data_IF_284754801353
#
_entry.id   IF_284754801353
#
_cell.length_a   1.000
_cell.length_b   1.000
_cell.length_c   1.000
_cell.angle_alpha   90.00
_cell.angle_beta   90.00
_cell.angle_gamma   90.00
#
_symmetry.space_group_name_H-M   'P 1'
#
loop_
_entity.id
_entity.type
_entity.pdbx_description
1 polymer ?
#
# COMPACT_ATOMS: atom_id res chain seq x y z
N UNK A 1 21.42 -5.14 8.26
CA UNK A 1 21.20 -6.15 7.73
C UNK A 1 22.06 -5.63 6.22
N UNK A 2 21.89 -4.75 5.54
CA UNK A 2 22.54 -4.39 4.52
C UNK A 2 23.87 -4.13 4.32
N UNK A 3 24.56 -3.32 5.46
CA UNK A 3 26.04 -3.21 5.75
C UNK A 3 26.86 -4.58 6.09
N UNK A 4 25.97 -5.56 6.40
CA UNK A 4 26.31 -7.17 6.85
C UNK A 4 26.40 -7.89 5.84
N UNK A 5 25.50 -7.61 4.95
CA UNK A 5 25.78 -7.91 3.62
C UNK A 5 26.78 -7.82 2.50
N UNK A 6 26.96 -6.32 2.64
CA UNK A 6 27.83 -5.75 1.57
C UNK A 6 29.11 -5.51 2.28
N UNK A 7 29.46 -5.18 3.36
CA UNK A 7 30.59 -4.70 3.90
C UNK A 7 30.52 -3.36 3.86
N UNK A 8 30.18 -2.30 3.47
CA UNK A 8 29.74 -1.35 3.24
C UNK A 8 29.02 -0.05 4.34
N UNK A 9 29.25 0.92 4.60
CA UNK A 9 28.24 1.91 5.20
C UNK A 9 27.08 2.33 4.68
N UNK A 10 26.08 2.21 5.58
CA UNK A 10 24.52 2.52 4.73
C UNK A 10 23.90 3.59 5.92
N UNK A 11 23.48 4.60 4.51
CA UNK A 11 22.93 5.90 5.14
C UNK A 11 21.78 5.05 4.87
N UNK A 12 20.76 5.83 5.97
CA UNK A 12 19.43 5.38 5.33
C UNK A 12 18.42 7.13 5.38
N UNK A 13 17.84 7.20 4.51
CA UNK A 13 16.67 8.57 4.63
C UNK A 13 15.63 8.45 3.89
N UNK A 14 14.42 9.12 5.11
CA UNK A 14 13.36 8.54 5.00
C UNK A 14 12.43 10.00 4.28
N UNK A 15 11.65 9.91 3.91
CA UNK A 15 10.58 10.49 3.07
C UNK A 15 9.44 9.91 3.20
N UNK A 16 8.70 11.02 2.85
CA UNK A 16 6.73 10.82 3.35
C UNK A 16 6.29 11.02 1.73
N UNK A 17 7.07 11.42 0.81
CA UNK A 17 6.70 11.97 -0.43
C UNK A 17 7.29 10.82 -1.35
N UNK A 18 6.26 10.30 -2.02
CA UNK A 18 6.27 9.10 -3.15
C UNK A 18 7.07 9.72 -4.28
N UNK A 19 7.18 10.59 -5.05
CA UNK A 19 7.92 11.05 -6.05
C UNK A 19 9.77 11.81 -5.88
N UNK A 20 9.39 12.53 -4.35
CA UNK A 20 10.94 12.30 -4.12
C UNK A 20 11.92 10.98 -4.15
N UNK A 21 11.12 9.83 -2.95
CA UNK A 21 11.82 8.15 -3.34
C UNK A 21 11.68 8.06 -5.04
N UNK A 22 10.85 7.69 -5.61
CA UNK A 22 10.97 7.83 -7.20
C UNK A 22 12.14 7.75 -7.82
N UNK A 23 12.07 9.64 -7.37
CA UNK A 23 13.00 10.23 -8.35
C UNK A 23 14.32 9.39 -7.37
N UNK A 24 14.57 10.07 -6.43
CA UNK A 24 16.06 9.58 -5.72
C UNK A 24 16.54 7.96 -5.75
N UNK A 25 15.18 6.81 -6.47
CA UNK A 25 15.98 5.72 -6.96
C UNK A 25 16.26 5.86 -8.55
N UNK A 26 15.45 6.23 -9.37
CA UNK A 26 15.65 6.38 -10.63
C UNK A 26 16.81 7.30 -11.19
N UNK A 27 17.61 8.62 -10.20
CA UNK A 27 18.55 9.26 -10.92
C UNK A 27 19.94 8.64 -9.79
N UNK A 28 19.65 7.52 -9.11
CA UNK A 28 20.67 7.14 -8.20
C UNK A 28 21.39 8.00 -7.09
N UNK A 29 20.40 9.03 -6.44
CA UNK A 29 21.24 9.31 -5.86
C UNK A 29 20.74 8.30 -4.20
N UNK A 30 19.66 7.58 -4.36
CA UNK A 30 19.58 6.46 -3.66
C UNK A 30 20.34 4.89 -4.30
N UNK A 31 20.46 4.17 -3.89
CA UNK A 31 21.41 3.11 -4.25
C UNK A 31 19.71 1.88 -4.33
N UNK A 32 19.26 2.20 -3.25
CA UNK A 32 18.17 1.25 -2.58
C UNK A 32 16.92 2.20 -2.52
N UNK A 33 15.63 1.97 -2.47
CA UNK A 33 14.15 2.41 -2.11
C UNK A 33 13.28 1.20 -2.12
N UNK A 34 13.20 1.63 -1.16
CA UNK A 34 11.76 0.53 -0.17
C UNK A 34 10.47 1.75 0.02
N UNK A 35 9.20 0.89 0.13
CA UNK A 35 7.93 1.31 0.62
C UNK A 35 7.31 2.06 -0.21
N UNK A 36 7.81 2.10 -1.99
CA UNK A 36 7.01 2.55 -2.74
C UNK A 36 5.84 2.19 -3.16
N UNK A 37 5.54 0.83 -2.92
CA UNK A 37 4.56 0.25 -3.34
C UNK A 37 4.93 0.10 -4.67
N UNK A 38 4.03 -1.22 -5.73
CA UNK A 38 4.70 -1.72 -7.07
C UNK A 38 4.43 -0.13 -7.70
N UNK A 39 3.75 0.33 -7.81
CA UNK A 39 3.24 1.78 -8.98
C UNK A 39 4.40 2.47 -8.82
N UNK A 40 5.38 2.75 -7.21
CA UNK A 40 6.07 3.74 -7.58
C UNK A 40 7.25 2.72 -7.92
N UNK A 41 7.60 1.55 -7.76
CA UNK A 41 8.43 1.12 -8.45
C UNK A 41 8.38 1.18 -9.80
N UNK A 42 7.28 0.58 -10.58
CA UNK A 42 6.67 0.99 -12.05
C UNK A 42 7.45 2.08 -12.83
N UNK A 43 7.12 3.19 -11.96
CA UNK A 43 7.30 4.45 -12.44
C UNK A 43 9.01 5.21 -12.18
N UNK A 44 9.21 4.30 -10.66
CA UNK A 44 11.44 4.79 -11.35
C UNK A 44 11.92 3.47 -12.12
N UNK A 45 10.81 2.55 -12.82
CA UNK A 45 11.82 1.69 -13.71
C UNK A 45 11.67 2.30 -14.85
N UNK A 46 10.00 2.70 -14.98
CA UNK A 46 9.96 3.84 -16.62
C UNK A 46 11.07 4.96 -16.59
N UNK A 47 11.35 5.90 -15.37
CA UNK A 47 12.06 6.82 -15.68
C UNK A 47 13.51 6.16 -15.95
N UNK A 48 14.24 4.91 -15.24
CA UNK A 48 15.25 4.55 -15.54
C UNK A 48 15.63 2.90 -15.39
N UNK A 49 15.68 2.37 -16.87
CA UNK A 49 15.80 1.26 -17.34
C UNK A 49 16.81 0.21 -16.09
N UNK A 50 18.00 0.86 -15.55
CA UNK A 50 18.63 0.24 -14.76
C UNK A 50 17.80 -0.12 -12.89
N UNK A 51 16.82 0.69 -13.04
CA UNK A 51 15.96 -0.17 -11.83
C UNK A 51 15.68 -1.54 -12.01
N UNK A 52 15.88 -2.15 -11.14
CA UNK A 52 15.47 -3.46 -10.46
C UNK A 52 14.97 -4.03 -9.48
N UNK A 53 13.92 -5.27 -9.69
CA UNK A 53 13.57 -5.62 -7.89
C UNK A 53 14.83 -6.42 -7.26
N UNK A 54 14.70 -6.22 -5.81
CA UNK A 54 15.96 -7.10 -5.01
C UNK A 54 14.80 -8.78 -4.82
N UNK A 55 13.71 -7.74 -4.05
CA UNK A 55 13.40 -8.94 -3.20
C UNK A 55 11.73 -8.15 -2.98
N UNK A 56 10.94 -9.05 -2.41
CA UNK A 56 9.80 -8.78 -1.53
C UNK A 56 9.37 -9.33 -0.73
N UNK A 57 8.47 -9.30 0.13
CA UNK A 57 7.94 -10.20 1.04
C UNK A 57 6.90 -10.96 0.16
N UNK A 58 7.04 -12.28 1.02
CA UNK A 58 6.28 -13.18 0.87
C UNK A 58 4.78 -13.16 1.19
N UNK A 59 3.80 -13.87 0.58
CA UNK A 59 2.59 -14.02 1.62
C UNK A 59 2.54 -15.17 2.65
N UNK A 60 1.71 -15.86 3.38
CA UNK A 60 1.85 -16.63 4.14
C UNK A 60 2.20 -18.00 3.41
N UNK A 61 2.36 -18.52 2.40
CA UNK A 61 2.85 -19.67 1.91
C UNK A 61 4.60 -19.69 1.60
N UNK A 62 5.09 -18.52 1.83
CA UNK A 62 6.42 -18.28 1.54
C UNK A 62 7.19 -18.03 -0.24
N UNK A 63 6.12 -18.04 -1.06
CA UNK A 63 5.97 -17.75 -2.16
C UNK A 63 5.33 -16.30 -2.44
N UNK A 64 5.17 -16.04 -4.10
CA UNK A 64 5.24 -14.99 -4.66
C UNK A 64 3.47 -15.04 -5.03
N UNK A 65 3.23 -16.66 -4.87
CA UNK A 65 1.80 -16.64 -5.31
C UNK A 65 0.38 -15.80 -4.14
N UNK A 66 0.66 -15.61 -3.10
CA UNK A 66 -0.14 -14.64 -1.79
C UNK A 66 1.20 -13.87 -1.23
N UNK A 67 1.68 -13.11 -2.06
CA UNK A 67 2.74 -11.79 -1.77
C UNK A 67 1.61 -10.93 -2.48
N UNK A 68 0.70 -10.47 -1.41
CA UNK A 68 -0.29 -9.46 -1.85
C UNK A 68 -0.67 -8.67 -0.25
N UNK A 69 -1.47 -7.65 -0.44
CA UNK A 69 -1.75 -6.65 0.71
C UNK A 69 -3.39 -6.28 0.04
N UNK A 70 -3.79 -5.20 0.62
CA UNK A 70 -5.23 -5.09 0.03
C UNK A 70 -5.45 -3.21 -0.03
N UNK A 71 -5.94 -2.84 -1.08
CA UNK A 71 -6.40 -1.78 -0.70
C UNK A 71 -7.77 -1.79 -1.11
N UNK A 72 -8.21 -0.76 -0.11
CA UNK A 72 -9.77 -0.58 0.29
C UNK A 72 -10.80 0.80 0.42
N UNK A 73 -11.70 0.16 -0.33
CA UNK A 73 -12.48 1.99 -0.15
C UNK A 73 -13.18 1.66 0.88
N UNK A 74 -12.86 2.83 1.79
CA UNK A 74 -13.45 2.80 3.18
C UNK A 74 -14.25 3.89 3.13
N UNK A 75 -15.71 3.57 3.99
CA UNK A 75 -16.34 4.66 4.90
C UNK A 75 -16.72 4.73 6.25
N UNK A 76 -17.38 6.15 6.80
CA UNK A 76 -17.83 6.21 8.13
C UNK A 76 -18.81 4.64 8.86
N UNK A 77 -18.56 3.80 9.73
CA UNK A 77 -19.61 3.20 10.18
C UNK A 77 -21.15 3.92 10.29
N UNK A 78 -21.26 5.14 10.20
CA UNK A 78 -22.64 5.77 10.27
C UNK A 78 -23.31 5.71 8.97
N UNK A 79 -22.36 5.91 8.09
CA UNK A 79 -22.87 5.77 6.48
C UNK A 79 -22.63 4.69 5.59
N UNK A 80 -22.40 3.55 6.40
CA UNK A 80 -21.99 2.58 5.53
C UNK A 80 -23.46 1.83 5.04
N UNK A 81 -24.51 2.12 5.37
CA UNK A 81 -25.76 1.38 5.11
C UNK A 81 -26.36 2.05 3.56
N UNK A 82 -25.53 3.19 2.97
CA UNK A 82 -25.85 3.70 1.72
C UNK A 82 -25.22 2.94 0.82
N UNK A 83 -24.10 2.21 0.87
CA UNK A 83 -23.23 1.49 0.23
C UNK A 83 -23.44 -0.11 0.28
N UNK A 84 -25.03 -0.55 0.83
CA UNK A 84 -25.13 -1.88 0.47
C UNK A 84 -26.04 -2.34 -0.61
N UNK A 85 -25.22 -3.55 -1.07
CA UNK A 85 -25.86 -4.04 -2.19
C UNK A 85 -26.13 -5.24 -1.82
N UNK A 86 -27.79 -5.40 -1.07
CA UNK A 86 -28.35 -6.80 -0.84
C UNK A 86 -27.83 -7.36 0.63
N UNK A 87 -26.84 -8.24 0.86
CA UNK A 87 -25.89 -8.47 1.75
C UNK A 87 -24.59 -8.41 1.90
N UNK A 88 -23.84 -7.22 0.52
CA UNK A 88 -22.35 -7.36 0.32
C UNK A 88 -22.33 -5.58 0.11
N UNK A 89 -21.72 -5.23 0.06
CA UNK A 89 -21.47 -3.59 -0.38
C UNK A 89 -21.33 -3.67 -1.81
N UNK A 90 -21.28 -2.11 -1.93
CA UNK A 90 -20.64 -1.71 -3.68
C UNK A 90 -20.33 -0.38 -3.66
N UNK A 91 -19.39 0.09 -4.62
CA UNK A 91 -19.03 1.32 -4.90
C UNK A 91 -20.03 2.40 -5.74
N UNK A 92 -21.07 1.62 -6.31
CA UNK A 92 -22.30 2.46 -6.95
C UNK A 92 -22.57 3.89 -6.49
N UNK A 93 -21.94 4.44 -5.43
CA UNK A 93 -22.87 5.31 -4.42
C UNK A 93 -21.77 6.72 -4.34
N UNK A 94 -20.60 6.22 -4.42
CA UNK A 94 -19.66 6.86 -4.44
C UNK A 94 -19.20 8.26 -5.11
N UNK A 95 -19.85 8.03 -6.65
CA UNK A 95 -19.79 9.17 -7.13
C UNK A 95 -21.26 10.63 -6.80
N UNK A 96 -19.81 11.60 -6.41
CA UNK A 96 -20.56 12.82 -6.15
C UNK A 96 -20.09 12.89 -4.55
N UNK A 97 -19.27 12.15 -4.12
CA UNK A 97 -18.87 12.15 -2.88
C UNK A 97 -17.58 12.79 -2.92
N UNK A 98 -17.16 12.99 -1.17
CA UNK A 98 -15.72 13.49 -1.17
C UNK A 98 -14.87 12.46 -1.39
N UNK A 99 -14.04 12.44 -2.07
CA UNK A 99 -13.07 11.07 -2.18
C UNK A 99 -12.00 11.59 -1.56
N UNK A 100 -11.16 11.07 -0.90
CA UNK A 100 -9.56 11.07 -0.58
C UNK A 100 -8.98 9.93 -0.99
N UNK A 101 -7.79 10.05 -1.66
CA UNK A 101 -6.87 9.60 -2.28
C UNK A 101 -5.78 9.52 -1.38
N UNK A 102 -4.49 8.69 -1.70
CA UNK A 102 -3.31 8.99 -0.85
C UNK A 102 -2.09 10.01 -1.48
N UNK A 103 -1.98 9.55 -2.59
CA UNK A 103 -1.06 10.30 -3.65
C UNK A 103 -0.78 9.38 -5.21
N UNK A 104 -1.36 10.46 -6.20
CA UNK A 104 -1.05 9.51 -7.47
C UNK A 104 0.12 8.54 -7.91
N UNK A 105 0.75 8.73 -7.19
CA UNK A 105 1.93 7.60 -7.07
C UNK A 105 1.91 6.16 -6.33
N UNK A 106 0.88 6.52 -5.46
CA UNK A 106 0.94 5.24 -4.91
C UNK A 106 -0.24 4.04 -5.05
N UNK A 107 0.08 2.96 -4.87
CA UNK A 107 -0.41 2.04 -5.66
C UNK A 107 -1.66 1.23 -5.73
N UNK A 108 -1.73 1.15 -4.04
CA UNK A 108 -3.31 1.01 -3.69
C UNK A 108 -4.21 1.98 -3.02
N UNK A 109 -3.24 3.44 -2.66
CA UNK A 109 -4.12 4.31 -2.52
C UNK A 109 -4.65 4.86 -3.34
N UNK A 110 -4.33 4.68 -5.02
CA UNK A 110 -4.41 5.88 -5.98
C UNK A 110 -4.79 4.55 -7.40
N UNK A 111 -3.64 4.14 -7.79
CA UNK A 111 -3.65 3.63 -9.32
C UNK A 111 -4.55 2.09 -9.11
N UNK A 112 -4.95 1.22 -8.07
CA UNK A 112 -5.72 0.16 -7.88
C UNK A 112 -7.11 1.26 -7.77
N UNK A 113 -7.45 1.77 -6.68
CA UNK A 113 -8.98 2.23 -6.60
C UNK A 113 -8.94 2.81 -7.59
N UNK A 114 -8.43 3.97 -8.92
CA UNK A 114 -8.69 4.91 -9.81
C UNK A 114 -9.17 3.56 -10.95
N UNK A 115 -8.38 2.46 -10.90
CA UNK A 115 -8.82 1.17 -12.05
C UNK A 115 -10.11 0.25 -11.39
N UNK A 116 -10.25 0.45 -10.70
CA UNK A 116 -11.39 0.01 -10.06
C UNK A 116 -12.70 0.86 -10.31
N UNK A 117 -12.64 1.79 -9.97
CA UNK A 117 -13.61 3.37 -10.41
C UNK A 117 -13.76 2.72 -11.81
N UNK A 118 -12.92 3.33 -12.93
CA UNK A 118 -12.98 2.84 -14.17
C UNK A 118 -13.47 1.89 -14.57
N UNK A 119 -13.22 0.59 -13.98
CA UNK A 119 -14.00 -0.71 -14.42
C UNK A 119 -15.33 -0.93 -14.07
N UNK A 120 -15.98 -0.73 -12.75
CA UNK A 120 -17.10 -0.39 -12.56
C UNK A 120 -17.84 0.73 -13.01
N UNK A 121 -17.59 1.63 -13.65
CA UNK A 121 -18.44 2.88 -14.08
C UNK A 121 -17.97 2.84 -15.85
N UNK A 122 -17.46 1.62 -15.83
CA UNK A 122 -17.35 1.29 -17.52
C UNK A 122 -18.38 2.00 -18.68
N UNK A 123 -19.65 2.30 -18.30
CA UNK A 123 -20.46 3.07 -19.16
C UNK A 123 -20.06 4.75 -19.50
N UNK A 124 -19.59 5.06 -18.06
CA UNK A 124 -19.86 6.80 -18.01
C UNK A 124 -18.14 7.54 -18.96
N UNK A 125 -17.04 5.86 -19.22
CA UNK A 125 -16.13 6.28 -20.07
C UNK A 125 -15.03 7.03 -19.76
N UNK A 126 -14.79 7.10 -18.12
CA UNK A 126 -13.89 7.49 -16.99
C UNK A 126 -12.73 7.24 -17.71
N UNK A 127 -11.32 8.51 -17.30
CA UNK A 127 -10.14 8.18 -17.77
C UNK A 127 -9.62 8.45 -16.52
N UNK A 128 -8.33 8.23 -16.13
CA UNK A 128 -7.82 8.78 -14.70
C UNK A 128 -7.95 10.50 -14.24
N UNK A 129 -7.62 11.12 -15.30
CA UNK A 129 -7.90 12.66 -15.06
C UNK A 129 -8.91 13.01 -14.68
N UNK A 130 -10.42 12.57 -14.99
CA UNK A 130 -11.26 13.22 -14.45
C UNK A 130 -11.81 12.32 -12.83
N UNK A 131 -10.80 11.60 -12.19
CA UNK A 131 -10.73 11.04 -10.58
C UNK A 131 -9.45 11.81 -9.90
N UNK A 132 -9.39 13.00 -10.42
CA UNK A 132 -7.98 13.80 -9.80
C UNK A 132 -8.57 15.14 -9.29
N UNK A 133 -9.70 15.93 -10.18
CA UNK A 133 -10.19 16.71 -9.65
C UNK A 133 -12.14 16.39 -8.98
N UNK A 134 -12.38 17.27 -8.06
CA UNK A 134 -14.07 17.27 -7.81
C UNK A 134 -14.27 18.65 -7.92
N UNK A 135 -16.08 18.78 -8.61
CA UNK A 135 -16.65 20.07 -8.59
C UNK A 135 -18.06 19.24 -9.06
N UNK A 136 -18.85 19.85 -9.48
CA UNK A 136 -20.43 20.16 -9.30
C UNK A 136 -20.50 18.91 -10.46
N UNK A 137 -19.51 19.06 -11.56
CA UNK A 137 -20.35 18.04 -13.14
C UNK A 137 -18.64 17.28 -12.66
N UNK A 138 -17.97 16.76 -12.31
CA UNK A 138 -16.98 16.09 -11.90
C UNK A 138 -17.81 14.64 -11.44
N UNK A 139 -16.99 13.41 -11.64
CA UNK A 139 -17.26 12.27 -11.10
C UNK A 139 -17.95 12.63 -9.44
N UNK A 140 -16.28 13.11 -8.66
CA UNK A 140 -16.15 13.61 -7.35
C UNK A 140 -16.79 14.60 -7.12
N UNK A 141 -17.65 14.93 -6.11
CA UNK A 141 -17.75 16.76 -5.77
C UNK A 141 -16.62 17.28 -4.82
N UNK A 142 -15.54 16.65 -4.37
CA UNK A 142 -14.07 17.23 -3.67
C UNK A 142 -13.45 16.03 -4.13
N UNK A 143 -11.97 16.24 -4.18
CA UNK A 143 -10.99 14.80 -4.47
C UNK A 143 -9.84 15.59 -3.43
N UNK A 144 -9.56 14.68 -2.43
CA UNK A 144 -8.30 15.60 -1.33
C UNK A 144 -7.08 14.18 -1.52
N UNK A 145 -5.97 14.56 -1.26
CA UNK A 145 -4.65 13.64 -1.05
C UNK A 145 -4.55 13.88 0.15
N UNK A 146 -4.36 12.52 1.06
CA UNK A 146 -4.07 11.94 2.46
C UNK A 146 -2.62 12.34 2.35
N UNK A 147 -1.38 12.30 1.30
CA UNK A 147 0.19 11.96 1.56
C UNK A 147 0.68 10.80 2.13
N UNK A 148 -0.51 10.52 3.04
CA UNK A 148 0.16 9.07 2.93
C UNK A 148 -0.86 8.00 3.58
N UNK A 149 -1.20 6.98 3.57
CA UNK A 149 -2.55 6.07 3.72
C UNK A 149 -3.23 6.68 5.16
N UNK A 150 -2.72 6.92 5.97
CA UNK A 150 -2.96 7.46 7.57
C UNK A 150 -3.59 8.76 7.05
N UNK A 151 -3.03 9.37 6.30
CA UNK A 151 -3.50 10.75 5.87
C UNK A 151 -4.88 10.72 5.45
N UNK A 152 -5.00 9.50 4.87
CA UNK A 152 -6.54 9.47 3.90
C UNK A 152 -7.52 8.37 4.73
N UNK A 153 -6.83 7.72 5.47
CA UNK A 153 -8.05 7.34 6.56
C UNK A 153 -8.41 8.46 7.46
N UNK A 154 -7.54 9.20 8.18
CA UNK A 154 -7.42 10.26 8.89
C UNK A 154 -8.64 11.85 7.90
N UNK A 155 -8.70 11.97 7.07
CA UNK A 155 -9.57 12.70 6.58
C UNK A 155 -11.60 11.70 6.47
N UNK A 156 -11.20 10.44 6.53
CA UNK A 156 -11.97 9.64 6.35
C UNK A 156 -12.76 9.92 7.71
N UNK A 157 -12.14 9.35 8.57
CA UNK A 157 -12.59 9.37 10.06
C UNK A 157 -12.69 11.19 11.04
N UNK A 158 -11.91 11.88 10.37
CA UNK A 158 -12.22 13.32 10.56
C UNK A 158 -13.54 13.80 10.19
N UNK A 159 -14.26 13.29 9.24
CA UNK A 159 -15.34 13.62 8.52
C UNK A 159 -14.87 14.60 7.12
N UNK A 160 -13.80 14.51 6.71
CA UNK A 160 -13.08 15.62 5.72
C UNK A 160 -13.95 14.91 4.30
N UNK A 161 -14.02 14.00 4.02
CA UNK A 161 -13.87 12.53 3.12
C UNK A 161 -15.22 11.92 2.98
N UNK A 162 -15.97 11.45 2.38
CA UNK A 162 -17.24 10.39 2.59
C UNK A 162 -16.88 9.09 2.32
N UNK A 163 -15.80 8.95 1.24
CA UNK A 163 -15.00 7.96 0.91
C UNK A 163 -13.08 8.32 1.04
N UNK A 164 -12.63 6.97 1.20
CA UNK A 164 -11.53 7.02 1.43
C UNK A 164 -10.95 5.78 0.84
N UNK A 165 -9.57 5.52 -0.08
CA UNK A 165 -8.81 4.62 -0.23
C UNK A 165 -7.97 4.39 0.59
N UNK A 166 -6.95 3.64 1.24
CA UNK A 166 -5.89 3.22 1.60
C UNK A 166 -5.92 1.91 1.77
N UNK A 167 -4.65 1.19 2.26
CA UNK A 167 -4.11 0.12 2.59
C UNK A 167 -4.57 -0.61 3.88
N UNK A 168 -4.62 -2.10 4.17
CA UNK A 168 -4.62 -2.71 5.23
C UNK A 168 -3.11 -2.22 6.29
N UNK A 169 -2.33 -2.99 5.31
CA UNK A 169 -0.90 -3.06 6.41
C UNK A 169 -0.68 -1.57 6.80
N UNK A 170 -0.46 -0.31 5.98
CA UNK A 170 -0.16 0.82 7.15
C UNK A 170 -1.33 1.37 8.12
N UNK A 171 -2.54 0.30 8.15
CA UNK A 171 -3.57 0.75 8.91
C UNK A 171 -3.34 -0.10 10.40
N UNK A 172 -2.92 -1.02 10.05
CA UNK A 172 -2.70 -2.40 11.15
C UNK A 172 -2.39 -1.74 12.37
N UNK A 173 -1.14 -0.90 12.31
CA UNK A 173 -0.68 -0.43 13.80
C UNK A 173 -2.04 0.30 14.50
N UNK A 174 -2.68 1.10 13.96
CA UNK A 174 -3.96 1.76 14.18
C UNK A 174 -5.15 1.03 14.69
N UNK A 175 -5.96 0.34 13.88
CA UNK A 175 -6.75 0.05 14.10
C UNK A 175 -7.11 -1.96 13.41
N UNK A 176 -8.14 -2.51 14.31
CA UNK A 176 -8.11 -3.82 14.61
C UNK A 176 -9.76 -4.09 14.04
N UNK A 177 -9.95 -5.13 12.92
CA UNK A 177 -11.01 -5.72 12.66
C UNK A 177 -11.94 -6.42 13.53
N UNK A 178 -12.86 -5.46 13.85
CA UNK A 178 -13.92 -5.87 15.33
C UNK A 178 -15.18 -6.57 14.67
N UNK A 179 -15.76 -6.64 13.52
CA UNK A 179 -16.39 -7.09 12.83
C UNK A 179 -16.51 -7.50 11.28
N UNK A 180 -16.78 -8.63 10.87
CA UNK A 180 -16.47 -9.05 9.77
C UNK A 180 -15.63 -9.98 9.48
N UNK A 181 -15.28 -10.54 8.22
CA UNK A 181 -14.35 -10.73 7.73
C UNK A 181 -12.76 -10.00 7.51
N UNK A 182 -11.76 -10.19 7.83
CA UNK A 182 -10.03 -9.04 7.74
C UNK A 182 -10.13 -9.10 6.37
N UNK A 183 -10.18 -8.31 5.74
CA UNK A 183 -9.81 -7.42 4.47
C UNK A 183 -10.65 -8.00 3.69
N UNK A 184 -11.77 -8.65 3.75
CA UNK A 184 -13.49 -8.72 2.98
C UNK A 184 -13.90 -7.20 3.30
N UNK A 185 -14.88 -6.99 1.93
CA UNK A 185 -15.55 -5.84 1.85
C UNK A 185 -17.24 -6.70 3.35
N UNK A 186 -17.64 -5.26 4.07
CA UNK A 186 -17.97 -5.72 5.08
C UNK A 186 -17.77 -5.59 6.27
N UNK A 187 -16.32 -5.84 6.18
CA UNK A 187 -15.35 -5.56 7.42
C UNK A 187 -15.29 -4.30 7.93
N UNK A 188 -15.65 -4.46 9.53
CA UNK A 188 -15.61 -3.52 10.42
C UNK A 188 -14.32 -3.46 11.09
N UNK A 189 -13.76 -2.00 11.32
CA UNK A 189 -12.11 -1.61 11.75
C UNK A 189 -12.70 -0.45 12.93
N UNK A 190 -12.24 -1.01 13.88
CA UNK A 190 -12.33 0.10 15.19
C UNK A 190 -10.51 0.63 15.19
N UNK A 191 -10.83 2.10 15.28
CA UNK A 191 -9.31 2.93 15.80
C UNK A 191 -9.16 2.63 17.36
N UNK A 192 -7.70 2.24 17.73
CA UNK A 192 -7.66 1.36 18.90
C UNK A 192 -7.06 2.45 19.71
N UNK A 193 -7.53 2.04 21.18
CA UNK A 193 -7.75 3.24 22.56
C UNK A 193 -6.24 3.56 22.48
N UNK A 194 -5.01 2.61 21.89
CA UNK A 194 -3.76 3.43 22.35
C UNK A 194 -3.27 4.50 21.26
N UNK A 195 -4.10 4.13 20.09
CA UNK A 195 -3.31 4.59 18.57
C UNK A 195 -2.73 5.77 18.68
N UNK A 196 -1.78 6.45 18.11
CA UNK A 196 -0.91 7.26 18.26
C UNK A 196 -1.59 8.14 17.13
N UNK A 197 -0.77 9.24 17.17
CA UNK A 197 -0.96 10.44 16.31
C UNK A 197 -0.65 9.59 14.61
N UNK A 198 -1.66 9.96 13.46
CA UNK A 198 -2.66 11.15 13.27
C UNK A 198 -4.02 10.59 14.35
N UNK A 199 -4.53 9.12 14.55
CA UNK A 199 -5.49 8.42 15.12
C UNK A 199 -5.36 9.02 16.67
N UNK A 200 -4.96 9.62 17.18
CA UNK A 200 -5.07 9.84 18.57
C UNK A 200 -6.21 10.78 19.32
N UNK A 201 -6.97 11.33 18.40
CA UNK A 201 -7.99 12.47 18.77
C UNK A 201 -9.19 11.41 17.76
N UNK A 202 -9.33 10.34 17.15
CA UNK A 202 -10.58 9.59 16.75
C UNK A 202 -9.91 7.97 17.04
N UNK A 203 -9.74 8.17 18.11
CA UNK A 203 -9.73 6.68 19.24
C UNK A 203 -10.83 6.10 19.45
N UNK A 204 -11.49 4.80 19.01
CA UNK A 204 -13.07 4.35 18.86
C UNK A 204 -13.59 4.40 18.06
N UNK A 205 -13.04 5.04 16.71
CA UNK A 205 -14.27 5.78 15.54
C UNK A 205 -13.89 4.50 14.87
N UNK A 206 -14.70 4.27 13.87
CA UNK A 206 -14.92 3.08 13.05
C UNK A 206 -15.05 3.35 11.62
N UNK A 207 -14.72 2.49 10.53
CA UNK A 207 -14.74 2.59 9.15
C UNK A 207 -14.90 1.29 8.89
N UNK A 208 -16.31 0.91 7.50
CA UNK A 208 -16.48 -0.53 6.68
C UNK A 208 -15.77 -0.15 5.63
N UNK A 209 -15.27 -1.44 5.30
CA UNK A 209 -14.70 -1.57 4.20
C UNK A 209 -15.54 -1.98 2.99
N UNK A 210 -16.14 -0.80 2.20
CA UNK A 210 -17.22 -1.46 1.13
C UNK A 210 -16.64 -1.92 -0.19
N UNK A 211 -15.48 -2.46 -0.44
CA UNK A 211 -14.37 -2.43 -1.44
C UNK A 211 -12.89 -3.20 -1.07
N UNK A 212 -12.50 -4.17 -1.51
CA UNK A 212 -11.47 -4.75 -0.97
C UNK A 212 -10.79 -5.32 -2.28
N UNK A 213 -9.29 -5.02 -2.87
CA UNK A 213 -8.80 -5.28 -3.84
C UNK A 213 -7.40 -5.65 -3.35
N UNK A 214 -6.86 -7.15 -3.88
CA UNK A 214 -5.54 -7.69 -3.56
C UNK A 214 -4.65 -6.84 -4.36
N UNK A 215 -3.39 -6.52 -3.74
CA UNK A 215 -2.63 -5.44 -5.02
C UNK A 215 -1.05 -6.50 -4.38
N UNK A 216 -0.33 -6.64 -5.29
CA UNK A 216 0.41 -7.12 -5.05
C UNK A 216 1.77 -6.21 -4.14
N UNK A 217 2.63 -7.21 -3.58
CA UNK A 217 3.76 -6.70 -2.61
C UNK A 217 4.62 -5.59 -3.28
N UNK A 218 5.13 -4.23 -2.83
CA UNK A 218 5.46 -3.49 -3.48
C UNK A 218 7.15 -4.43 -3.14
N UNK A 219 8.37 -3.93 -4.37
CA UNK A 219 9.64 -4.72 -3.83
C UNK A 219 10.28 -3.81 -3.07
N UNK A 220 11.62 -3.70 -2.72
CA UNK A 220 12.64 -3.24 -2.47
C UNK A 220 13.37 -3.05 -3.78
N UNK A 221 14.15 -2.13 -4.06
CA UNK A 221 14.27 -1.79 -5.17
C UNK A 221 15.41 -1.15 -5.21
N UNK A 222 16.53 -1.69 -6.73
CA UNK A 222 17.86 -1.20 -6.74
C UNK A 222 17.90 -0.69 -7.78
N UNK A 223 18.84 0.76 -8.14
CA UNK A 223 19.62 1.40 -8.99
C UNK A 223 20.65 0.53 -9.46
N UNK A 224 20.88 -0.19 -10.38
CA UNK A 224 21.56 -1.02 -11.00
C UNK A 224 22.75 -0.51 -11.61
N UNK A 225 22.78 1.39 -12.28
CA UNK A 225 23.67 1.72 -12.75
C UNK A 225 24.96 2.22 -11.48
N UNK A 226 24.26 2.12 -10.03
CA UNK A 226 24.97 2.66 -8.95
C UNK A 226 25.42 2.02 -7.85
N UNK A 227 24.14 0.71 -8.06
CA UNK A 227 24.75 -0.60 -7.00
C UNK A 227 25.25 -1.78 -7.62
N UNK A 228 26.87 -2.36 -7.42
CA UNK A 228 27.17 -3.36 -8.18
C UNK A 228 26.66 -4.57 -8.43
N UNK A 229 26.76 -5.74 -9.00
CA UNK A 229 25.82 -6.91 -9.06
C UNK A 229 26.36 -7.67 -8.02
N UNK A 230 27.44 -7.65 -7.43
CA UNK A 230 28.46 -8.39 -6.17
C UNK A 230 27.54 -7.95 -4.95
N UNK A 231 27.26 -6.70 -4.39
CA UNK A 231 26.47 -5.96 -3.64
C UNK A 231 24.61 -6.54 -3.69
N UNK A 232 24.33 -6.49 -5.05
CA UNK A 232 22.83 -6.99 -5.30
C UNK A 232 22.86 -8.25 -4.88
N UNK A 233 23.65 -9.58 -5.41
CA UNK A 233 24.01 -11.03 -4.79
C UNK A 233 23.68 -11.05 -3.42
N UNK A 234 24.60 -10.63 -2.80
CA UNK A 234 24.86 -10.60 -1.44
C UNK A 234 23.82 -10.24 -0.76
N UNK A 235 23.21 -9.14 -1.32
CA UNK A 235 22.18 -8.23 -0.22
C UNK A 235 20.81 -9.78 -0.70
N UNK A 236 20.68 -10.24 -1.83
CA UNK A 236 19.67 -11.24 -2.36
C UNK A 236 19.71 -12.27 -1.06
N UNK A 237 20.58 -12.97 -1.26
CA UNK A 237 21.44 -14.27 -0.80
C UNK A 237 20.91 -13.88 0.75
N UNK A 238 21.14 -12.51 1.52
CA UNK A 238 21.36 -12.60 3.00
C UNK A 238 19.55 -12.21 3.28
N UNK A 239 19.11 -12.00 2.68
CA UNK A 239 17.61 -11.05 2.50
C UNK A 239 16.69 -12.57 2.84
N UNK A 240 16.84 -13.36 1.68
CA UNK A 240 16.40 -14.55 1.48
C UNK A 240 16.83 -15.66 2.29
N UNK A 241 17.71 -15.61 3.17
CA UNK A 241 18.12 -16.71 3.65
C UNK A 241 17.11 -16.91 5.60
N UNK A 242 17.06 -17.97 6.27
CA UNK A 242 16.39 -18.33 7.30
C UNK A 242 17.16 -17.35 8.12
N UNK A 243 18.03 -16.46 8.08
CA UNK A 243 18.94 -15.74 9.29
C UNK A 243 17.99 -14.65 9.47
N UNK A 244 17.51 -14.00 8.41
CA UNK A 244 16.58 -12.67 8.03
C UNK A 244 14.97 -13.24 8.01
N UNK A 245 14.29 -14.31 7.89
CA UNK A 245 13.12 -14.61 7.67
C UNK A 245 12.71 -15.35 9.35
N UNK A 246 13.87 -15.07 10.05
CA UNK A 246 13.98 -15.63 11.70
C UNK A 246 14.35 -14.52 12.68
N UNK A 247 14.51 -13.43 11.57
CA UNK A 247 14.85 -12.01 12.59
C UNK A 247 13.47 -11.38 13.00
N UNK A 248 13.10 -11.01 14.32
CA UNK A 248 11.92 -10.69 15.10
C UNK A 248 12.01 -9.31 14.61
N UNK A 249 12.97 -8.41 14.17
CA UNK A 249 13.21 -7.42 14.13
C UNK A 249 12.65 -7.06 12.82
N UNK A 250 12.61 -8.40 12.07
CA UNK A 250 12.13 -7.55 10.70
C UNK A 250 10.82 -8.72 10.09
N UNK A 251 10.56 -10.06 11.31
CA UNK A 251 9.16 -11.22 10.98
C UNK A 251 8.97 -11.10 12.56
N UNK A 252 8.42 -10.27 13.14
CA UNK A 252 7.79 -10.67 14.65
C UNK A 252 6.39 -11.52 14.21
N UNK A 253 6.56 -12.42 15.39
CA UNK A 253 5.49 -13.09 15.81
C UNK A 253 4.42 -12.36 16.23
N UNK A 254 2.88 -12.73 16.06
CA UNK A 254 1.66 -11.97 16.61
C UNK A 254 1.91 -12.43 17.86
N UNK A 255 0.95 -11.42 18.77
CA UNK A 255 1.27 -11.75 20.34
C UNK A 255 2.44 -11.84 21.40
N UNK A 256 3.82 -11.89 20.67
CA UNK A 256 5.28 -11.76 20.84
C UNK A 256 5.44 -10.71 22.22
N UNK A 257 4.86 -9.69 21.35
CA UNK A 257 5.32 -8.37 22.13
C UNK A 257 6.43 -7.64 21.60
N UNK A 258 7.08 -8.45 20.59
CA UNK A 258 7.92 -7.35 19.83
C UNK A 258 7.27 -6.99 18.44
N UNK A 259 8.37 -5.84 18.35
CA UNK A 259 7.80 -5.06 16.88
C UNK A 259 8.78 -4.87 16.03
N UNK A 260 8.61 -5.39 14.86
CA UNK A 260 9.40 -5.71 13.85
C UNK A 260 8.14 -4.97 12.93
N UNK A 261 9.15 -5.08 11.35
CA UNK A 261 8.86 -4.89 9.83
C UNK A 261 7.42 -5.04 9.78
N UNK A 262 7.39 -6.35 9.88
CA UNK A 262 6.13 -7.60 9.06
C UNK A 262 5.93 -8.36 10.04
N UNK A 263 4.55 -8.66 10.44
CA UNK A 263 4.06 -9.52 11.49
C UNK A 263 3.68 -11.10 10.59
N UNK A 264 4.08 -11.93 11.54
CA UNK A 264 4.62 -13.31 10.94
C UNK A 264 3.21 -14.11 10.80
N UNK A 265 2.65 -14.36 9.32
CA UNK A 265 0.96 -14.77 9.65
C UNK A 265 1.38 -16.53 9.21
N UNK A 266 2.56 -17.04 9.35
CA UNK A 266 3.26 -17.74 9.05
C UNK A 266 4.45 -18.17 9.21
N UNK A 267 5.13 -19.71 9.46
CA UNK A 267 6.33 -20.09 9.24
C UNK A 267 7.18 -20.01 8.47
N UNK A 268 6.64 -19.90 7.26
CA UNK A 268 7.05 -19.96 5.93
C UNK A 268 7.45 -18.28 5.47
N UNK A 269 6.75 -17.37 5.80
CA UNK A 269 7.04 -16.06 5.64
C UNK A 269 8.65 -15.82 5.51
N UNK A 270 8.65 -15.23 4.61
CA UNK A 270 9.92 -14.88 4.05
C UNK A 270 10.34 -13.49 3.28
N UNK A 271 11.25 -12.92 2.97
CA UNK A 271 11.75 -12.66 1.63
C UNK A 271 12.11 -13.44 0.88
N UNK A 272 11.20 -12.97 -0.98
CA UNK A 272 12.09 -13.67 -2.15
C UNK A 272 12.03 -12.85 -3.39
N UNK A 273 12.95 -13.43 -3.76
CA UNK A 273 13.66 -12.65 -4.97
C UNK A 273 12.03 -12.55 -5.80
N UNK A 274 12.35 -11.63 -6.81
CA UNK A 274 10.82 -11.21 -7.82
C UNK A 274 11.90 -10.93 -8.94
N UNK A 275 11.35 -10.99 -10.14
CA UNK A 275 11.38 -10.30 -11.43
C UNK A 275 10.55 -9.08 -11.96
N UNK A 276 10.76 -8.08 -13.10
CA UNK A 276 10.25 -6.62 -13.01
C UNK A 276 9.19 -7.28 -13.85
N UNK A 277 8.76 -8.36 -14.55
CA UNK A 277 7.82 -8.97 -14.87
C UNK A 277 6.65 -9.45 -14.42
N UNK A 278 6.33 -9.51 -12.73
CA UNK A 278 5.67 -9.95 -11.64
C UNK A 278 4.90 -8.56 -11.57
N UNK A 279 5.36 -7.53 -11.98
CA UNK A 279 4.47 -6.20 -11.97
C UNK A 279 4.00 -5.62 -13.28
N UNK A 280 3.81 -6.87 -13.80
CA UNK A 280 2.87 -6.30 -15.27
C UNK A 280 1.52 -6.12 -15.12
N UNK A 281 0.55 -6.96 -14.07
CA UNK A 281 -0.77 -6.77 -13.71
C UNK A 281 -0.87 -4.97 -12.99
N UNK A 282 0.31 -4.47 -12.32
CA UNK A 282 0.60 -3.29 -12.05
C UNK A 282 0.38 -1.93 -13.27
N UNK A 283 1.34 -2.21 -14.51
CA UNK A 283 1.30 -1.62 -15.30
C UNK A 283 0.47 -1.31 -16.03
N UNK A 284 -0.39 -2.43 -16.21
CA UNK A 284 -1.53 -2.90 -17.08
C UNK A 284 -2.62 -2.63 -17.04
N UNK A 285 -3.02 -1.63 -15.44
CA UNK A 285 -4.20 -1.34 -14.83
C UNK A 285 -4.19 0.20 -15.57
N UNK A 286 -5.54 0.31 -15.87
CA UNK A 286 -6.61 1.77 -16.52
C UNK A 286 -5.70 2.92 -16.14
N UNK A 287 -5.16 3.64 -16.78
CA UNK A 287 -4.70 4.67 -16.50
C UNK A 287 -5.23 6.13 -17.66
#
# INVERSE_FOLDING_TARGET
>A
MIEKATGKKVEQKLTTDYAVAIESLSNGTAQIGACMGGEGYCQAKAANDAVNPLFVQSGESGTLEDALYYSFFAVNEADADDYKDGASYSIDNIKGKRMSFVSNSSTSGFKAPTNTIISHFASDNLIVDDLLEGGSDAFFSEVLFGGSHQGSAFNLLSGKSDVSAFCDLELAPYATCTEGTQNEAGAIYTINDDASAPFDTVRGEKYVVIQSTPVLNGPFAYNGDTLSQEDVQAIQELFTSDEVSNDSLIFYAKDSGEQGLYEKKSDKMCFVTVEDSWYDPIRNMKS
#
